data_IF_134271476385
#
_entry.id   IF_134271476385
#
_cell.length_a   1.000
_cell.length_b   1.000
_cell.length_c   1.000
_cell.angle_alpha   90.00
_cell.angle_beta   90.00
_cell.angle_gamma   90.00
#
_symmetry.space_group_name_H-M   'P 1'
#
loop_
_entity.id
_entity.type
_entity.pdbx_description
1 polymer ?
#
# COMPACT_ATOMS: atom_id res chain seq x y z
N UNK A 1 -10.77 -18.90 -2.21
CA UNK A 1 -11.08 -18.44 -0.51
C UNK A 1 -9.49 -18.46 -0.26
N UNK A 2 -8.93 -19.33 -0.69
CA UNK A 2 -6.80 -19.87 -0.60
C UNK A 2 -6.09 -18.56 -1.15
N UNK A 3 -6.52 -17.73 -2.17
CA UNK A 3 -5.88 -16.63 -2.77
C UNK A 3 -6.22 -15.34 -2.10
N UNK A 4 -7.24 -15.24 -1.98
CA UNK A 4 -7.60 -13.76 -1.58
C UNK A 4 -6.96 -13.88 -0.19
N UNK A 5 -6.80 -15.50 0.96
CA UNK A 5 -6.41 -14.88 2.23
C UNK A 5 -4.98 -14.87 1.84
N UNK A 6 -3.94 -15.40 0.80
CA UNK A 6 -2.92 -15.27 0.76
C UNK A 6 -2.57 -13.36 0.30
N UNK A 7 -3.28 -13.46 -0.76
CA UNK A 7 -3.50 -11.54 -0.79
C UNK A 7 -3.21 -10.64 0.29
N UNK A 8 -4.26 -10.57 1.54
CA UNK A 8 -4.38 -10.21 2.47
C UNK A 8 -3.10 -10.85 3.72
N UNK A 9 -2.48 -11.99 3.15
CA UNK A 9 -1.10 -12.24 3.87
C UNK A 9 -0.26 -11.24 3.85
N UNK A 10 0.07 -11.65 2.25
CA UNK A 10 1.07 -10.72 1.51
C UNK A 10 1.33 -9.56 1.80
N UNK A 11 0.08 -8.87 1.39
CA UNK A 11 0.07 -7.17 1.64
C UNK A 11 0.79 -6.64 3.00
N UNK A 12 0.00 -7.17 4.54
CA UNK A 12 0.35 -7.25 5.55
C UNK A 12 1.75 -7.63 5.81
N UNK A 13 2.51 -8.34 5.03
CA UNK A 13 3.88 -8.74 5.35
C UNK A 13 4.73 -7.49 4.30
N UNK A 14 4.10 -7.39 3.74
CA UNK A 14 5.11 -6.39 2.70
C UNK A 14 4.96 -4.97 3.57
N UNK A 15 3.76 -4.66 4.31
CA UNK A 15 3.12 -3.11 4.59
C UNK A 15 3.90 -3.30 6.25
N UNK A 16 3.93 -3.95 7.08
CA UNK A 16 4.57 -4.10 8.14
C UNK A 16 6.01 -3.67 8.31
N UNK A 17 7.04 -3.93 7.82
CA UNK A 17 8.05 -3.53 7.91
C UNK A 17 8.40 -1.83 7.58
N UNK A 18 7.63 -1.37 7.26
CA UNK A 18 7.67 0.07 6.93
C UNK A 18 7.24 0.55 8.39
N UNK A 19 6.64 0.10 9.52
CA UNK A 19 6.41 0.63 10.49
C UNK A 19 7.15 0.75 11.36
N UNK A 20 8.72 -0.13 11.47
CA UNK A 20 9.49 -0.31 11.99
C UNK A 20 10.68 0.51 11.64
N UNK A 21 10.53 1.37 10.16
CA UNK A 21 11.53 2.47 10.04
C UNK A 21 11.30 3.35 11.03
N UNK A 22 12.29 3.72 11.77
CA UNK A 22 12.15 5.55 12.50
C UNK A 22 12.58 6.43 11.46
N UNK A 23 11.56 7.21 11.71
CA UNK A 23 12.29 8.75 11.19
C UNK A 23 13.33 9.53 11.87
N UNK A 24 14.79 9.98 11.30
CA UNK A 24 15.83 10.46 11.74
C UNK A 24 15.88 11.32 12.29
N UNK A 25 14.87 12.04 11.76
CA UNK A 25 14.96 13.76 12.13
C UNK A 25 13.87 13.89 12.56
N UNK A 26 12.88 13.65 13.38
CA UNK A 26 11.66 14.15 13.76
C UNK A 26 10.66 13.31 15.13
N UNK A 27 10.21 13.59 15.76
CA UNK A 27 8.69 12.40 16.14
C UNK A 27 7.88 12.03 15.64
N UNK A 28 8.53 11.52 14.15
CA UNK A 28 7.27 10.57 13.65
C UNK A 28 7.34 9.28 13.48
N UNK A 29 6.18 8.99 13.22
CA UNK A 29 5.93 7.35 13.31
C UNK A 29 5.05 6.85 12.02
N UNK A 30 4.85 5.98 11.65
CA UNK A 30 4.33 5.00 10.47
C UNK A 30 3.53 3.90 11.38
N UNK A 31 2.16 4.14 10.83
CA UNK A 31 1.38 3.16 11.70
C UNK A 31 0.74 2.49 10.53
N UNK A 32 0.27 1.16 10.99
CA UNK A 32 -0.73 0.20 10.18
C UNK A 32 -2.02 0.70 10.77
N UNK A 33 -2.68 0.44 9.88
CA UNK A 33 -4.36 0.42 9.78
C UNK A 33 -4.94 -0.44 9.16
N UNK A 34 -5.28 -1.50 9.21
CA UNK A 34 -5.40 -2.68 8.86
C UNK A 34 -7.24 -3.10 8.75
N UNK A 35 -8.09 -3.08 7.99
CA UNK A 35 -9.07 -3.03 7.93
C UNK A 35 -9.20 -4.53 7.01
N UNK A 36 -9.59 -5.63 7.71
CA UNK A 36 -9.49 -7.14 7.09
C UNK A 36 -10.84 -7.42 6.80
N UNK A 37 -11.90 -6.79 7.66
CA UNK A 37 -13.68 -7.26 7.21
C UNK A 37 -13.69 -6.03 5.76
N UNK A 38 -13.13 -5.34 5.50
CA UNK A 38 -13.11 -4.83 4.33
C UNK A 38 -12.13 -4.42 3.70
N UNK A 39 -11.24 -4.89 3.85
CA UNK A 39 -10.13 -5.51 3.06
C UNK A 39 -9.65 -3.84 2.60
N UNK A 40 -9.02 -3.50 3.38
CA UNK A 40 -8.07 -1.65 3.02
C UNK A 40 -7.36 -1.91 4.41
N UNK A 41 -6.25 -1.45 3.76
CA UNK A 41 -4.56 -1.84 4.12
C UNK A 41 -4.10 -0.07 4.03
N UNK A 42 -3.72 0.46 5.24
CA UNK A 42 -3.13 1.70 4.61
C UNK A 42 -1.46 2.03 5.90
N UNK A 43 -1.01 2.69 5.63
CA UNK A 43 -0.11 3.55 6.08
C UNK A 43 0.03 4.30 6.77
N UNK A 44 0.01 4.79 7.70
CA UNK A 44 -0.23 6.68 8.42
C UNK A 44 0.79 6.78 9.32
N UNK A 45 1.43 8.06 8.17
CA UNK A 45 2.21 8.85 9.12
C UNK A 45 1.82 9.54 9.68
N UNK A 46 2.34 9.95 11.16
CA UNK A 46 1.87 10.70 12.47
C UNK A 46 2.50 11.24 13.20
N UNK A 47 2.72 12.20 13.28
CA UNK A 47 3.74 13.22 14.21
C UNK A 47 3.92 14.79 14.06
N UNK A 48 5.18 14.63 15.13
CA UNK A 48 5.20 16.28 14.67
C UNK A 48 7.15 16.74 14.20
N UNK A 49 7.21 17.31 13.77
CA UNK A 49 7.91 17.82 13.29
C UNK A 49 8.27 19.20 13.20
N UNK A 50 8.69 19.69 14.82
CA UNK A 50 9.17 20.82 15.38
C UNK A 50 7.20 21.79 15.59
N UNK A 51 6.95 22.64 15.04
CA UNK A 51 5.85 22.85 14.99
C UNK A 51 4.61 22.60 14.14
N UNK A 52 4.98 21.89 13.28
CA UNK A 52 4.46 21.23 12.09
C UNK A 52 3.84 20.12 12.27
N UNK A 53 2.71 19.68 12.73
CA UNK A 53 1.67 18.91 12.38
C UNK A 53 2.31 17.84 11.02
N UNK A 54 2.50 16.48 11.41
CA UNK A 54 2.63 15.81 10.70
C UNK A 54 1.30 14.52 10.62
N UNK A 55 0.50 14.50 9.39
CA UNK A 55 -0.47 13.51 9.15
C UNK A 55 -0.96 13.19 8.14
N UNK A 56 -0.59 11.93 7.10
CA UNK A 56 -0.44 11.76 6.74
C UNK A 56 -0.71 10.15 5.62
N UNK A 57 -1.38 9.57 4.80
CA UNK A 57 -1.38 8.57 4.27
C UNK A 57 0.33 8.28 3.60
N UNK A 58 1.02 7.27 3.73
CA UNK A 58 2.38 6.56 3.31
C UNK A 58 1.73 6.11 1.90
N UNK A 59 1.28 4.53 2.47
CA UNK A 59 0.51 3.66 1.61
C UNK A 59 -1.02 3.47 1.71
N UNK A 60 -1.58 3.28 0.80
CA UNK A 60 -3.12 2.81 1.04
C UNK A 60 -3.18 1.52 -0.51
N UNK A 61 -3.83 0.48 -0.10
CA UNK A 61 -4.14 -0.78 -0.34
C UNK A 61 -5.67 -1.45 -0.29
N UNK A 62 -6.24 -1.46 -1.36
CA UNK A 62 -7.56 -1.91 -1.12
C UNK A 62 -7.59 -3.51 -1.89
N UNK A 63 -8.18 -4.27 -1.41
CA UNK A 63 -8.41 -5.77 -2.16
C UNK A 63 -10.41 -5.23 -2.89
N UNK A 64 -10.26 -5.13 -4.14
CA UNK A 64 -11.56 -4.83 -4.72
C UNK A 64 -11.95 -5.77 -5.84
N UNK A 65 -13.00 -6.39 -6.03
CA UNK A 65 -13.49 -7.79 -6.94
C UNK A 65 -12.24 -8.59 -7.05
N UNK A 66 -11.08 -8.61 -5.74
CA UNK A 66 -10.14 -10.25 -6.10
C UNK A 66 -9.04 -9.41 -6.76
N UNK A 67 -8.95 -8.15 -6.94
CA UNK A 67 -7.48 -7.28 -7.08
C UNK A 67 -7.01 -6.37 -6.30
N UNK A 68 -5.70 -6.37 -5.92
CA UNK A 68 -5.00 -5.43 -5.70
C UNK A 68 -4.72 -3.93 -6.02
N UNK A 69 -5.51 -2.81 -5.77
CA UNK A 69 -5.84 -1.79 -5.98
C UNK A 69 -4.95 -0.49 -4.83
N UNK A 70 -3.70 -0.45 -5.71
CA UNK A 70 -2.36 0.48 -4.69
C UNK A 70 -3.07 1.67 -5.10
N UNK A 71 -4.09 2.57 -4.23
CA UNK A 71 -4.71 4.09 -4.06
C UNK A 71 -3.90 4.72 -3.71
N UNK A 72 -2.30 4.60 -3.05
CA UNK A 72 -1.73 5.63 -2.54
C UNK A 72 -0.28 4.93 -2.75
N UNK A 73 0.73 5.44 -3.36
CA UNK A 73 2.25 4.87 -3.04
C UNK A 73 2.94 6.15 -2.99
N UNK A 74 3.69 6.49 -1.74
CA UNK A 74 4.49 7.87 -1.41
C UNK A 74 5.64 7.05 -1.01
N UNK A 75 5.85 5.41 -1.44
CA UNK A 75 7.10 4.91 -1.39
C UNK A 75 8.72 5.17 -2.43
N UNK A 76 9.79 5.20 -2.26
CA UNK A 76 10.56 5.29 -3.38
C UNK A 76 10.90 4.46 -4.28
N UNK A 77 11.09 3.23 -3.92
CA UNK A 77 10.94 1.71 -4.74
C UNK A 77 9.73 1.37 -5.17
N UNK A 78 8.58 2.12 -4.81
CA UNK A 78 7.10 1.49 -4.75
C UNK A 78 6.90 0.53 -4.28
N UNK A 79 5.86 -0.07 -3.64
CA UNK A 79 5.22 -1.01 -3.08
C UNK A 79 5.15 -1.79 -3.94
N UNK A 80 4.37 -1.85 -5.22
CA UNK A 80 3.80 -2.28 -6.41
C UNK A 80 5.15 -3.40 -6.58
N UNK A 81 6.51 -2.96 -6.81
CA UNK A 81 7.32 -4.13 -7.03
C UNK A 81 7.53 -5.10 -6.08
N UNK A 82 7.54 -4.68 -4.51
CA UNK A 82 7.48 -5.75 -3.10
C UNK A 82 6.41 -6.80 -3.55
N UNK A 83 5.22 -6.11 -3.71
CA UNK A 83 3.65 -7.61 -4.00
C UNK A 83 4.17 -8.29 -5.06
N UNK A 84 4.89 -7.79 -5.68
CA UNK A 84 5.13 -8.70 -7.40
C UNK A 84 6.18 -9.70 -6.62
N UNK A 85 7.39 -9.59 -6.17
CA UNK A 85 8.36 -10.11 -5.80
C UNK A 85 7.90 -11.01 -4.77
N UNK A 86 6.87 -10.23 -3.51
CA UNK A 86 6.31 -11.45 -2.67
C UNK A 86 5.31 -12.34 -3.54
N UNK A 87 5.19 -12.55 -4.55
CA UNK A 87 4.40 -13.34 -5.37
C UNK A 87 3.12 -13.03 -5.43
N UNK A 88 2.66 -11.59 -5.83
CA UNK A 88 1.50 -11.26 -6.76
C UNK A 88 1.90 -11.37 -7.81
N UNK A 89 0.69 -11.68 -9.05
CA UNK A 89 1.18 -11.56 -10.43
C UNK A 89 0.05 -10.19 -10.39
N UNK A 90 1.31 -9.39 -11.70
CA UNK A 90 0.87 -7.91 -11.95
C UNK A 90 -0.02 -7.53 -12.41
N UNK A 91 -1.14 -8.77 -13.63
CA UNK A 91 -2.39 -8.79 -13.40
C UNK A 91 -3.20 -9.24 -12.55
N UNK A 92 -3.24 -9.15 -11.07
CA UNK A 92 -3.70 -8.94 -10.02
C UNK A 92 -3.68 -7.24 -9.18
N UNK A 93 -2.82 -6.82 -9.80
CA UNK A 93 -2.52 -5.63 -9.05
C UNK A 93 -2.74 -4.10 -10.23
N UNK A 94 -3.70 -3.03 -9.79
CA UNK A 94 -4.78 -2.15 -10.28
C UNK A 94 -3.90 -0.86 -9.92
N UNK A 95 -2.81 0.00 -10.72
CA UNK A 95 -2.48 1.06 -10.40
C UNK A 95 -3.78 2.20 -9.84
N UNK A 96 -4.32 2.17 -8.91
CA UNK A 96 -5.77 3.15 -8.38
C UNK A 96 -5.59 4.66 -8.64
N UNK A 97 -4.32 4.84 -8.20
CA UNK A 97 -3.38 6.08 -8.52
C UNK A 97 -3.41 6.86 -10.01
N UNK A 98 -3.36 5.74 -10.84
CA UNK A 98 -3.25 6.00 -12.44
C UNK A 98 -4.97 6.57 -13.05
N UNK A 99 -5.25 7.44 -13.79
CA UNK A 99 -6.24 7.65 -14.20
C UNK A 99 -6.52 6.44 -14.94
N UNK A 100 -8.04 5.84 -15.18
CA UNK A 100 -8.33 5.05 -15.91
C UNK A 100 -7.94 4.49 -17.17
N UNK A 101 -8.10 5.40 -17.98
CA UNK A 101 -7.30 5.92 -19.78
C UNK A 101 -5.47 5.11 -19.68
N UNK A 102 -4.74 5.52 -18.50
CA UNK A 102 -3.72 5.35 -18.75
C UNK A 102 -3.66 4.09 -18.18
N UNK A 103 -3.83 2.86 -17.70
CA UNK A 103 -3.91 1.88 -17.01
C UNK A 103 -3.18 0.63 -17.45
N UNK A 104 -3.93 0.85 -19.18
CA UNK A 104 -3.59 0.07 -19.97
C UNK A 104 -2.45 -0.02 -20.70
N UNK A 105 -1.57 1.42 -20.15
CA UNK A 105 -0.27 1.17 -20.78
C UNK A 105 1.06 0.61 -19.68
N UNK A 106 0.42 0.26 -18.46
CA UNK A 106 1.38 0.27 -17.27
C UNK A 106 2.35 -1.15 -17.21
N UNK A 107 1.46 -2.46 -17.62
CA UNK A 107 1.66 -3.70 -17.99
C UNK A 107 0.62 -4.19 -16.88
N UNK A 108 -0.18 -3.16 -15.92
CA UNK A 108 -0.57 -3.95 -14.68
C UNK A 108 -2.30 -3.97 -15.14
N UNK A 109 -3.12 -4.69 -14.05
CA UNK A 109 -4.50 -4.64 -14.49
C UNK A 109 -5.41 -3.32 -14.63
N UNK A 110 -6.62 -3.28 -15.32
CA UNK A 110 -6.93 -1.78 -15.62
C UNK A 110 -8.07 -1.28 -14.57
N UNK A 111 -8.95 -3.03 -14.34
CA UNK A 111 -9.65 -2.90 -13.00
C UNK A 111 -9.43 -4.39 -12.80
#
# INVERSE_FOLDING_TARGET
>A
MDTLDNYRHIIKQVLVPYTQIPYSYADIKCKAVFDSENDSYMLVTLGWDGVKRIHGCLVHIDIIDGKIWVQRDDTEDGVTYELVAAGIPKDKIVLGFHPPNVRQHTGYAVA
#
